data_IF_485294499597
#
_entry.id   IF_485294499597
#
_cell.length_a   1.000
_cell.length_b   1.000
_cell.length_c   1.000
_cell.angle_alpha   90.00
_cell.angle_beta   90.00
_cell.angle_gamma   90.00
#
_symmetry.space_group_name_H-M   'P 1'
#
loop_
_entity.id
_entity.type
_entity.pdbx_description
1 polymer ?
#
# COMPACT_ATOMS: atom_id res chain seq x y z
N UNK A 1 4.58 -0.19 -19.80
CA UNK A 1 3.46 -0.51 -18.93
C UNK A 1 3.35 -0.34 -17.84
N UNK A 2 2.84 0.18 -17.00
CA UNK A 2 3.35 1.02 -15.58
C UNK A 2 2.85 -0.72 -14.85
N UNK A 3 3.90 -1.15 -14.31
CA UNK A 3 3.80 -2.30 -13.14
C UNK A 3 3.20 -1.84 -12.33
N UNK A 4 2.05 -1.63 -11.78
CA UNK A 4 1.81 -1.38 -10.19
C UNK A 4 2.46 -2.95 -9.60
N UNK A 5 3.00 -2.20 -8.60
CA UNK A 5 3.52 -3.57 -7.45
C UNK A 5 2.69 -3.49 -6.47
N UNK A 6 2.21 -4.71 -6.25
CA UNK A 6 1.51 -5.14 -4.99
C UNK A 6 2.06 -5.77 -3.81
N UNK A 7 2.87 -5.38 -3.20
CA UNK A 7 2.89 -6.09 -1.62
C UNK A 7 1.80 -6.26 -0.48
N UNK A 8 1.73 -7.41 -0.44
CA UNK A 8 0.81 -7.94 0.67
C UNK A 8 1.89 -7.31 2.11
N UNK A 9 1.08 -6.56 2.75
CA UNK A 9 1.44 -6.15 4.27
C UNK A 9 1.16 -7.26 5.34
N UNK A 10 -0.33 -7.88 5.31
CA UNK A 10 -1.19 -8.79 6.31
C UNK A 10 -2.25 -9.80 5.54
N UNK A 11 -3.00 -10.35 5.90
CA UNK A 11 -3.70 -11.35 5.37
C UNK A 11 -4.69 -10.30 4.81
N UNK A 12 -4.83 -9.27 5.65
CA UNK A 12 -6.37 -8.34 5.14
C UNK A 12 -6.28 -7.04 4.47
N UNK A 13 -4.59 -6.86 3.99
CA UNK A 13 -4.22 -5.37 3.81
C UNK A 13 -3.08 -6.00 2.74
N UNK A 14 -2.88 -5.31 1.38
CA UNK A 14 -1.64 -5.01 0.74
C UNK A 14 -1.61 -3.12 0.49
N UNK A 15 -0.38 -3.49 -0.13
CA UNK A 15 0.48 -1.87 -0.46
C UNK A 15 0.49 -2.54 -1.85
N UNK A 16 0.01 -1.53 -2.53
CA UNK A 16 -0.15 -1.39 -3.55
C UNK A 16 0.63 -0.11 -4.12
N UNK A 17 1.92 0.24 -4.89
CA UNK A 17 2.79 0.89 -5.73
C UNK A 17 2.85 0.62 -6.84
N UNK A 18 3.08 2.16 -6.87
CA UNK A 18 3.52 2.30 -8.69
C UNK A 18 4.71 3.34 -8.45
N UNK A 19 5.59 3.08 -9.84
CA UNK A 19 6.97 3.39 -9.88
C UNK A 19 6.39 5.04 -10.21
N UNK A 20 7.05 5.67 -10.06
CA UNK A 20 7.12 7.70 -10.50
C UNK A 20 8.43 7.70 -11.14
N UNK A 21 8.99 6.83 -12.31
CA UNK A 21 10.13 6.73 -12.87
C UNK A 21 11.51 6.67 -11.76
N UNK A 22 12.38 7.93 -11.89
CA UNK A 22 13.82 8.17 -11.12
C UNK A 22 13.53 8.73 -9.90
N UNK A 23 12.04 9.19 -9.57
CA UNK A 23 11.84 10.26 -8.87
C UNK A 23 11.18 9.47 -7.54
N UNK A 24 10.52 8.27 -7.72
CA UNK A 24 10.50 7.59 -6.17
C UNK A 24 9.69 6.58 -6.53
N UNK A 25 8.74 5.99 -5.25
CA UNK A 25 7.25 5.22 -5.40
C UNK A 25 6.68 6.12 -4.74
N UNK A 26 5.19 6.02 -5.09
CA UNK A 26 3.94 6.44 -4.76
C UNK A 26 2.71 5.28 -4.54
N UNK A 27 1.65 5.13 -3.88
CA UNK A 27 0.69 4.47 -3.67
C UNK A 27 -0.05 4.13 -3.10
N UNK A 28 -0.83 3.12 -2.59
CA UNK A 28 -2.22 2.84 -1.99
C UNK A 28 -2.16 2.32 -0.92
N UNK A 29 -2.24 2.41 0.46
CA UNK A 29 -2.98 1.14 1.14
C UNK A 29 -4.65 0.83 0.71
N UNK A 30 -4.40 -0.78 0.70
CA UNK A 30 -5.89 -1.20 0.73
C UNK A 30 -5.77 -2.33 1.85
N UNK A 31 -7.12 -2.81 1.99
CA UNK A 31 -8.04 -3.67 3.07
C UNK A 31 -8.67 -4.32 1.39
N UNK A 32 -7.89 -5.91 2.10
CA UNK A 32 -8.43 -6.77 0.88
C UNK A 32 -9.87 -7.24 1.81
N UNK A 33 -11.04 -7.56 0.69
CA UNK A 33 -12.28 -7.94 1.15
C UNK A 33 -11.86 -9.40 1.11
N UNK A 34 -12.47 -10.71 2.31
CA UNK A 34 -12.91 -11.54 2.40
C UNK A 34 -13.49 -12.37 0.70
N UNK A 35 -13.91 -11.29 0.28
CA UNK A 35 -15.23 -12.09 -0.79
C UNK A 35 -14.40 -12.49 -1.83
N UNK A 36 -14.75 -13.44 -2.72
CA UNK A 36 -15.06 -13.73 -4.16
C UNK A 36 -15.31 -12.75 -5.40
N UNK A 37 -14.99 -11.35 -5.11
CA UNK A 37 -14.93 -10.09 -5.73
C UNK A 37 -13.94 -9.17 -5.44
N UNK A 38 -13.00 -8.76 -6.34
CA UNK A 38 -12.00 -7.80 -6.08
C UNK A 38 -12.39 -6.45 -5.54
N UNK A 39 -12.88 -6.33 -4.40
CA UNK A 39 -13.48 -5.64 -3.51
C UNK A 39 -12.50 -5.00 -2.12
N UNK A 40 -11.77 -4.34 -2.83
CA UNK A 40 -10.55 -3.47 -2.00
C UNK A 40 -10.72 -2.55 -1.33
N UNK A 41 -10.45 -2.04 -0.08
CA UNK A 41 -11.16 -0.68 0.44
C UNK A 41 -9.88 0.09 0.53
N UNK A 42 -9.60 0.69 -0.13
CA UNK A 42 -8.81 2.18 0.26
C UNK A 42 -8.85 2.45 1.24
N UNK A 43 -7.83 2.39 2.24
CA UNK A 43 -7.36 3.17 3.89
C UNK A 43 -6.67 4.82 3.33
N UNK A 44 -5.43 4.38 2.70
CA UNK A 44 -5.00 5.83 3.13
C UNK A 44 -3.82 5.71 1.48
N UNK A 45 -3.48 6.71 1.40
CA UNK A 45 -2.57 7.24 0.06
C UNK A 45 -1.54 7.48 0.52
N UNK A 46 -0.65 6.38 -0.21
CA UNK A 46 0.85 6.43 0.26
C UNK A 46 1.98 7.93 -0.47
N UNK A 47 2.26 9.05 0.04
CA UNK A 47 3.16 10.02 -0.37
C UNK A 47 4.27 9.49 -1.31
N UNK A 48 4.42 10.16 -2.16
CA UNK A 48 6.31 9.61 -3.06
C UNK A 48 7.18 9.49 -2.16
N UNK A 49 7.60 8.40 -1.98
CA UNK A 49 8.36 8.18 -1.52
C UNK A 49 9.66 7.88 -2.33
N UNK A 50 10.95 7.77 -1.52
CA UNK A 50 12.77 7.28 -2.10
C UNK A 50 12.63 5.96 -2.97
N UNK A 51 11.71 4.84 -1.83
CA UNK A 51 12.05 3.54 -1.82
C UNK A 51 11.01 2.50 -1.63
N UNK A 52 10.42 1.73 -2.02
CA UNK A 52 9.43 0.71 -1.45
C UNK A 52 9.60 0.66 -0.61
N UNK A 53 10.82 0.33 0.01
CA UNK A 53 11.06 0.01 1.23
C UNK A 53 10.81 0.97 3.02
N UNK A 54 10.78 2.35 2.33
CA UNK A 54 10.37 3.60 3.09
C UNK A 54 8.84 3.79 2.57
N UNK A 55 7.96 3.20 1.12
CA UNK A 55 6.59 3.04 1.68
C UNK A 55 6.08 2.16 2.39
N UNK A 56 6.84 0.95 2.34
CA UNK A 56 6.78 -0.31 3.53
C UNK A 56 6.31 0.22 4.72
N UNK A 57 7.56 0.83 5.31
CA UNK A 57 7.65 1.10 6.34
C UNK A 57 6.52 2.16 7.26
N UNK A 58 6.17 2.98 6.27
CA UNK A 58 5.01 4.38 6.30
C UNK A 58 4.02 3.74 6.26
N UNK A 59 3.57 2.59 5.27
CA UNK A 59 2.11 1.80 5.04
C UNK A 59 2.19 0.56 6.50
N UNK A 60 3.42 0.07 7.35
CA UNK A 60 3.18 -0.79 8.38
C UNK A 60 2.98 0.39 9.61
N UNK A 61 3.45 1.78 9.83
CA UNK A 61 2.84 2.35 10.95
C UNK A 61 1.84 2.95 10.79
N UNK A 62 1.26 3.17 9.64
CA UNK A 62 -0.21 3.99 9.17
C UNK A 62 -1.17 2.57 9.63
N UNK A 63 -0.61 1.67 9.15
CA UNK A 63 -1.81 0.40 9.33
C UNK A 63 -1.77 0.23 11.16
N UNK A 64 -0.76 0.35 11.45
CA UNK A 64 -0.17 -0.28 13.77
C UNK A 64 -1.28 1.05 14.14
N UNK A 65 -0.83 2.51 13.79
CA UNK A 65 -1.91 3.34 14.27
C UNK A 65 -3.17 3.29 13.65
N UNK A 66 -3.83 2.69 12.61
CA UNK A 66 -5.32 2.76 12.32
C UNK A 66 -5.96 1.17 13.22
N UNK A 67 -5.27 0.44 13.46
CA UNK A 67 -5.42 -0.97 14.13
C UNK A 67 -5.71 -0.80 16.00
N UNK A 68 -4.54 0.24 16.40
CA UNK A 68 -4.67 0.96 17.72
C UNK A 68 -5.87 1.81 18.41
N UNK A 69 -6.05 2.66 16.99
CA UNK A 69 -7.46 3.85 17.22
C UNK A 69 -8.91 3.21 17.59
#
# INVERSE_FOLDING_TARGET
MEEMQTVMLDAYYALRLQSEGEIGVSGDVIRLSAGTGQAYTHLFDIPSMQDEQAAKEWALRALQAYREG
#
